data_IF_222603294896
#
_entry.id   IF_222603294896
#
_cell.length_a   1.000
_cell.length_b   1.000
_cell.length_c   1.000
_cell.angle_alpha   90.00
_cell.angle_beta   90.00
_cell.angle_gamma   90.00
#
_symmetry.space_group_name_H-M   'P 1'
#
loop_
_entity.id
_entity.type
_entity.pdbx_description
1 polymer ?
#
# COMPACT_ATOMS: atom_id res chain seq x y z
N UNK A 1 11.46 11.03 -20.09
CA UNK A 1 10.89 11.00 -19.06
C UNK A 1 9.40 11.71 -19.07
N UNK A 2 8.50 10.90 -19.42
CA UNK A 2 7.07 11.29 -19.69
C UNK A 2 6.83 11.59 -18.47
N UNK A 3 7.00 13.19 -17.71
CA UNK A 3 5.75 13.43 -16.55
C UNK A 3 4.49 12.95 -17.05
N UNK A 4 3.73 12.45 -16.74
CA UNK A 4 2.51 11.96 -17.63
C UNK A 4 1.44 12.77 -16.55
N UNK A 5 0.93 13.74 -17.24
CA UNK A 5 0.12 14.90 -16.50
C UNK A 5 -1.15 14.48 -15.79
N UNK A 6 -1.67 13.80 -15.46
CA UNK A 6 -2.99 13.63 -14.41
C UNK A 6 -3.27 14.60 -15.29
N UNK A 7 -4.58 13.59 -15.63
CA UNK A 7 -6.13 14.32 -15.96
C UNK A 7 -6.43 15.63 -15.20
N UNK A 8 -6.60 16.39 -16.38
CA UNK A 8 -7.29 18.03 -15.51
C UNK A 8 -8.64 17.56 -14.40
N UNK A 9 -9.49 16.91 -14.52
CA UNK A 9 -10.03 16.10 -13.61
C UNK A 9 -9.73 16.04 -11.67
N UNK A 10 -8.43 14.82 -11.99
CA UNK A 10 -8.25 14.32 -11.25
C UNK A 10 -7.19 15.63 -10.33
N UNK A 11 -6.48 16.51 -10.94
CA UNK A 11 -6.02 17.87 -10.22
C UNK A 11 -7.18 18.71 -9.95
N UNK A 12 -8.00 18.91 -10.78
CA UNK A 12 -8.97 20.18 -9.80
C UNK A 12 -9.53 19.68 -8.50
N UNK A 13 -9.94 18.17 -8.52
CA UNK A 13 -10.41 17.15 -7.24
C UNK A 13 -9.52 17.68 -6.46
N UNK A 14 -8.05 16.85 -6.37
CA UNK A 14 -7.17 16.98 -5.92
C UNK A 14 -7.19 18.57 -4.88
N UNK A 15 -6.99 20.03 -5.65
CA UNK A 15 -6.61 21.06 -5.19
C UNK A 15 -8.20 21.29 -4.50
N UNK A 16 -9.31 21.13 -4.69
CA UNK A 16 -10.70 20.86 -3.85
C UNK A 16 -10.76 20.04 -2.85
N UNK A 17 -10.18 19.19 -2.12
CA UNK A 17 -10.22 18.34 -1.30
C UNK A 17 -9.91 18.80 -0.23
N UNK A 18 -8.51 19.58 0.24
CA UNK A 18 -8.72 20.35 1.19
C UNK A 18 -9.24 21.59 1.84
N UNK A 19 -10.06 22.23 0.91
CA UNK A 19 -11.17 23.09 0.96
C UNK A 19 -12.33 22.78 1.42
N UNK A 20 -12.50 21.49 1.65
CA UNK A 20 -13.88 21.17 2.11
C UNK A 20 -14.03 21.10 3.50
N UNK A 21 -15.33 22.42 3.51
CA UNK A 21 -16.10 22.93 4.53
C UNK A 21 -17.02 22.81 5.55
N UNK A 22 -17.67 21.66 4.72
CA UNK A 22 -18.77 20.51 5.35
C UNK A 22 -18.46 18.92 4.71
N UNK A 23 -18.82 18.07 5.97
CA UNK A 23 -18.80 16.53 6.15
C UNK A 23 -19.23 16.48 4.65
N UNK A 24 -20.44 16.70 3.94
CA UNK A 24 -21.07 16.04 2.97
C UNK A 24 -20.03 16.76 1.83
N UNK A 25 -19.64 17.56 1.66
CA UNK A 25 -18.58 17.74 0.33
C UNK A 25 -17.20 16.96 0.73
N UNK A 26 -16.53 16.73 1.71
CA UNK A 26 -15.35 16.04 1.71
C UNK A 26 -16.14 14.70 1.42
N UNK A 27 -17.23 13.53 2.00
CA UNK A 27 -17.69 12.99 1.30
C UNK A 27 -17.78 12.62 0.01
N UNK A 28 -18.18 13.50 -0.84
CA UNK A 28 -18.44 14.03 -2.06
C UNK A 28 -17.37 13.99 -2.76
N UNK A 29 -16.21 14.39 -2.62
CA UNK A 29 -14.51 13.85 -2.67
C UNK A 29 -14.75 13.23 -3.00
N UNK A 30 -14.18 12.06 -2.12
CA UNK A 30 -14.15 10.38 -1.66
C UNK A 30 -14.76 9.68 -2.15
N UNK A 31 -16.03 10.08 -3.11
CA UNK A 31 -16.84 9.35 -3.41
C UNK A 31 -16.70 9.66 -4.77
N UNK A 32 -16.65 10.58 -5.22
CA UNK A 32 -16.16 10.63 -6.59
C UNK A 32 -14.36 10.57 -7.25
N UNK A 33 -13.84 10.69 -6.07
CA UNK A 33 -12.11 10.28 -6.28
C UNK A 33 -12.31 8.89 -6.84
N UNK A 34 -13.04 8.00 -6.53
CA UNK A 34 -13.01 6.55 -6.73
C UNK A 34 -13.50 6.53 -8.20
N UNK A 35 -14.94 7.36 -8.37
CA UNK A 35 -15.06 7.23 -9.71
C UNK A 35 -13.99 7.69 -10.95
N UNK A 36 -13.17 8.93 -10.60
CA UNK A 36 -12.30 9.65 -11.62
C UNK A 36 -11.14 8.10 -11.89
N UNK A 37 -10.86 7.55 -10.32
CA UNK A 37 -9.82 6.88 -10.77
C UNK A 37 -9.90 5.22 -11.55
N UNK A 38 -11.34 4.55 -11.99
CA UNK A 38 -12.07 4.05 -12.50
C UNK A 38 -11.68 5.01 -13.95
N UNK A 39 -12.38 5.90 -14.41
CA UNK A 39 -11.99 6.19 -15.51
C UNK A 39 -10.27 6.71 -15.60
N UNK A 40 -9.75 6.94 -14.96
CA UNK A 40 -8.55 7.04 -15.36
C UNK A 40 -7.74 5.57 -15.54
N UNK A 41 -8.17 4.62 -15.19
CA UNK A 41 -7.66 3.67 -15.37
C UNK A 41 -7.55 3.15 -16.70
N UNK A 42 -9.33 3.27 -17.21
CA UNK A 42 -9.84 3.36 -18.17
C UNK A 42 -8.92 3.70 -19.47
N UNK A 43 -8.31 5.00 -18.90
CA UNK A 43 -7.45 5.37 -20.26
C UNK A 43 -5.84 5.77 -19.86
N UNK A 44 -5.68 4.07 -19.42
CA UNK A 44 -4.49 3.52 -19.02
C UNK A 44 -3.20 4.45 -18.52
N UNK A 45 -3.67 4.91 -17.29
CA UNK A 45 -2.68 6.10 -16.64
C UNK A 45 -2.18 5.60 -16.03
N UNK A 46 -1.07 5.41 -15.80
CA UNK A 46 -0.32 4.81 -14.91
C UNK A 46 -0.32 4.14 -13.36
N UNK A 47 -0.56 3.27 -12.91
CA UNK A 47 -1.16 2.97 -11.30
C UNK A 47 -0.41 3.10 -10.50
N UNK A 48 0.68 3.42 -10.36
CA UNK A 48 1.75 3.74 -9.50
C UNK A 48 1.27 5.59 -9.32
N UNK A 49 1.04 5.97 -10.56
CA UNK A 49 0.83 7.15 -10.77
C UNK A 49 -0.62 7.68 -9.60
N UNK A 50 -1.30 6.56 -10.15
CA UNK A 50 -2.44 6.88 -9.21
C UNK A 50 -2.51 6.40 -7.57
N UNK A 51 -1.95 5.53 -7.55
CA UNK A 51 -2.13 5.51 -5.86
C UNK A 51 -1.20 6.49 -5.11
N UNK A 52 -0.31 7.03 -5.61
CA UNK A 52 0.02 8.77 -5.28
C UNK A 52 -0.86 9.46 -4.98
N UNK A 53 -2.15 9.98 -6.05
CA UNK A 53 -2.73 11.11 -6.50
C UNK A 53 -3.95 10.77 -5.52
N UNK A 54 -4.28 9.28 -5.23
CA UNK A 54 -5.66 8.93 -4.66
C UNK A 54 -5.21 8.73 -3.18
N UNK A 55 -3.74 8.94 -2.85
CA UNK A 55 -3.46 8.82 -1.31
C UNK A 55 -3.19 10.16 -0.85
N UNK A 56 -2.93 10.79 -1.94
CA UNK A 56 -2.49 12.46 -0.97
C UNK A 56 -3.97 13.44 -0.92
N UNK A 57 -5.37 12.91 -2.01
CA UNK A 57 -6.48 13.12 -1.92
C UNK A 57 -7.13 12.88 -0.49
N UNK A 58 -6.82 11.49 -0.39
CA UNK A 58 -7.78 10.83 1.06
C UNK A 58 -6.99 11.64 2.44
N UNK A 59 -5.62 12.12 2.38
CA UNK A 59 -4.95 12.67 3.05
C UNK A 59 -4.84 14.05 3.16
N UNK A 60 -5.08 14.59 2.27
CA UNK A 60 -5.65 16.15 1.87
C UNK A 60 -7.07 16.21 2.27
N UNK A 61 -8.10 15.43 2.64
CA UNK A 61 -9.12 15.97 2.90
C UNK A 61 -9.43 15.40 4.61
N UNK A 62 -8.27 14.15 4.76
CA UNK A 62 -8.11 14.45 6.19
C UNK A 62 -7.69 15.66 7.03
N UNK A 63 -6.95 16.47 6.25
CA UNK A 63 -6.72 17.58 7.09
C UNK A 63 -7.52 19.14 6.72
N UNK A 64 -8.44 18.85 6.01
CA UNK A 64 -9.58 19.54 5.99
C UNK A 64 -10.43 20.24 6.95
N UNK A 65 -10.76 21.66 6.64
CA UNK A 65 -11.99 22.25 7.86
C UNK A 65 -12.82 21.33 8.40
N UNK A 66 -13.54 20.65 7.54
CA UNK A 66 -14.73 19.54 7.60
C UNK A 66 -14.52 18.27 8.50
N UNK A 67 -13.24 18.31 8.67
CA UNK A 67 -12.43 17.03 9.82
C UNK A 67 -12.51 17.70 10.97
N UNK A 68 -11.15 18.63 10.28
CA UNK A 68 -10.12 19.14 11.33
C UNK A 68 -10.48 19.67 12.60
N UNK A 69 -11.82 20.46 12.02
CA UNK A 69 -12.66 20.98 13.14
C UNK A 69 -13.33 20.27 14.57
N UNK A 70 -13.95 19.09 13.62
CA UNK A 70 -14.35 18.03 14.68
C UNK A 70 -13.67 17.01 15.23
N UNK A 71 -12.47 16.96 15.30
CA UNK A 71 -11.42 16.28 15.79
C UNK A 71 -10.92 16.81 17.37
N UNK A 72 -11.10 16.11 18.41
CA UNK A 72 -10.95 17.08 19.37
C UNK A 72 -9.02 16.93 19.39
N UNK A 73 -8.30 16.14 18.37
CA UNK A 73 -7.37 16.24 18.02
C UNK A 73 -6.86 15.81 16.56
N UNK A 74 -5.63 16.49 16.26
CA UNK A 74 -4.86 16.00 14.64
C UNK A 74 -4.88 14.29 15.00
N UNK A 75 -5.05 13.28 13.99
CA UNK A 75 -5.04 12.39 13.68
C UNK A 75 -3.39 12.02 12.81
N UNK A 76 -2.81 11.40 12.85
CA UNK A 76 -1.15 11.11 12.13
C UNK A 76 -1.93 9.54 11.44
N UNK A 77 -2.20 10.10 10.01
CA UNK A 77 -2.00 8.63 9.20
C UNK A 77 -0.68 7.72 9.17
N UNK A 78 -0.96 6.20 8.76
CA UNK A 78 -0.08 5.49 8.80
C UNK A 78 -0.46 4.60 7.48
N UNK A 79 0.75 3.74 7.60
CA UNK A 79 0.45 2.21 6.40
C UNK A 79 0.65 3.02 5.11
N UNK A 80 -0.35 2.28 4.63
CA UNK A 80 -0.48 2.46 2.74
C UNK A 80 -0.66 3.96 2.41
N UNK A 81 -1.63 4.45 3.16
CA UNK A 81 -2.20 5.98 2.55
C UNK A 81 -0.94 7.04 3.15
N UNK A 82 -0.26 7.03 4.28
CA UNK A 82 0.63 7.62 4.60
C UNK A 82 1.79 7.36 3.24
N UNK A 83 2.29 6.35 2.27
CA UNK A 83 3.11 6.65 2.00
C UNK A 83 2.98 6.64 0.63
N UNK A 84 1.45 7.02 0.55
CA UNK A 84 1.75 7.23 -1.07
C UNK A 84 1.31 5.89 -1.90
N UNK A 85 1.04 4.71 -1.64
CA UNK A 85 0.98 3.08 -1.88
C UNK A 85 -0.26 3.05 -1.85
N UNK A 86 -1.31 3.63 -1.30
CA UNK A 86 -3.22 3.17 -0.97
C UNK A 86 -3.38 2.96 -2.71
N UNK A 87 -4.35 1.60 -2.30
CA UNK A 87 -5.90 1.59 -3.05
C UNK A 87 -6.86 2.00 -2.65
N UNK A 88 -8.19 2.57 -3.25
CA UNK A 88 -9.25 2.41 -2.91
C UNK A 88 -9.59 1.00 -1.69
N UNK A 89 -9.65 -0.04 -1.93
CA UNK A 89 -9.68 -1.34 -1.23
C UNK A 89 -8.94 -1.43 -0.51
N UNK A 90 -7.49 -0.68 0.26
CA UNK A 90 -7.10 -0.45 1.11
C UNK A 90 -7.28 0.27 2.52
N UNK A 91 -7.18 -0.22 3.65
CA UNK A 91 -7.97 0.66 4.93
C UNK A 91 -7.12 1.56 5.45
N UNK A 92 -7.91 2.75 5.48
CA UNK A 92 -7.42 4.16 6.06
C UNK A 92 -7.10 3.72 7.48
N UNK A 93 -5.91 3.93 7.96
CA UNK A 93 -5.40 3.46 9.35
C UNK A 93 -4.62 5.09 10.02
N UNK A 94 -5.09 5.15 11.06
CA UNK A 94 -3.97 6.53 11.83
C UNK A 94 -3.32 6.33 13.46
N UNK A 95 -2.60 6.92 13.84
CA UNK A 95 -2.66 7.02 14.95
C UNK A 95 -3.42 8.69 15.76
N UNK A 96 -3.75 8.66 16.95
CA UNK A 96 -4.94 9.51 17.68
C UNK A 96 -3.76 9.42 19.11
N UNK A 97 -4.26 10.57 19.45
CA UNK A 97 -4.09 11.14 21.37
C UNK A 97 -4.98 9.77 21.89
N UNK A 98 -4.18 9.40 22.96
CA UNK A 98 -5.33 8.51 23.58
C UNK A 98 -6.43 9.01 23.98
N UNK A 99 -7.80 8.45 24.01
CA UNK A 99 -8.92 8.64 24.18
C UNK A 99 -9.49 9.61 23.37
N UNK A 100 -9.03 9.96 22.00
CA UNK A 100 -10.03 11.08 21.30
C UNK A 100 -10.73 9.91 20.41
N UNK A 101 -12.02 10.69 20.58
CA UNK A 101 -12.64 10.68 19.34
C UNK A 101 -12.52 10.74 18.32
N UNK A 102 -12.66 9.62 17.76
CA UNK A 102 -12.59 9.36 16.15
C UNK A 102 -14.09 9.13 15.16
N UNK A 103 -15.11 8.84 16.07
CA UNK A 103 -15.88 7.98 15.36
C UNK A 103 -16.36 8.65 14.16
N UNK A 104 -16.79 9.82 14.17
CA UNK A 104 -17.01 10.71 13.10
C UNK A 104 -16.07 10.84 11.72
N UNK A 105 -14.81 10.41 12.44
CA UNK A 105 -13.69 10.33 10.86
C UNK A 105 -14.75 9.17 10.07
N UNK A 106 -14.21 8.15 11.21
CA UNK A 106 -14.80 6.85 11.06
C UNK A 106 -15.77 6.65 9.24
N UNK A 107 -17.17 7.18 10.35
CA UNK A 107 -18.36 7.63 9.66
C UNK A 107 -18.46 8.33 8.54
N UNK A 108 -16.91 9.61 8.17
CA UNK A 108 -17.20 10.04 7.20
C UNK A 108 -16.58 8.95 5.98
N UNK A 109 -15.13 8.08 6.25
CA UNK A 109 -14.33 7.49 5.38
C UNK A 109 -15.77 6.37 5.10
N UNK A 110 -16.11 5.49 5.66
CA UNK A 110 -16.95 4.42 5.85
C UNK A 110 -18.15 4.64 4.97
N UNK A 111 -18.97 5.84 4.67
CA UNK A 111 -20.05 6.50 4.54
C UNK A 111 -19.70 6.95 2.70
N UNK A 112 -18.55 6.93 2.67
CA UNK A 112 -17.73 7.44 1.19
C UNK A 112 -17.62 5.86 0.57
N UNK A 113 -17.22 4.71 1.26
CA UNK A 113 -16.76 3.65 0.89
C UNK A 113 -15.68 3.09 1.11
N UNK A 114 -15.14 3.78 1.93
CA UNK A 114 -13.49 3.32 2.09
C UNK A 114 -13.82 2.32 3.47
N UNK A 115 -12.57 1.59 3.46
CA UNK A 115 -12.30 1.07 4.67
C UNK A 115 -11.26 1.35 5.48
N UNK A 116 -11.99 1.59 6.84
CA UNK A 116 -11.06 1.93 8.00
C UNK A 116 -10.80 1.04 8.65
N UNK A 117 -9.25 0.67 9.29
CA UNK A 117 -8.36 -0.32 10.02
C UNK A 117 -7.92 0.39 11.36
N UNK A 118 -7.68 -0.33 12.09
CA UNK A 118 -6.54 -0.16 12.82
C UNK A 118 -4.97 -0.43 13.18
N UNK A 119 -4.43 0.47 13.35
CA UNK A 119 -3.20 0.53 13.01
C UNK A 119 -2.36 -0.77 14.16
N UNK A 120 -1.30 -1.68 13.93
CA UNK A 120 -0.84 -2.34 14.49
C UNK A 120 -0.74 -2.06 16.47
N UNK A 121 -1.12 -2.74 17.86
CA UNK A 121 -1.17 -2.15 18.92
C UNK A 121 0.53 -2.33 19.35
N UNK A 122 1.22 -3.08 18.74
CA UNK A 122 2.53 -3.66 19.56
C UNK A 122 3.47 -4.38 18.40
N UNK A 123 4.32 -4.86 19.14
CA UNK A 123 5.73 -5.37 18.70
C UNK A 123 6.13 -4.34 16.75
N UNK A 124 7.03 -5.55 15.61
CA UNK A 124 7.92 -4.89 15.03
C UNK A 124 6.52 -4.36 13.92
N UNK A 125 5.15 -4.75 13.72
CA UNK A 125 3.91 -4.18 13.55
C UNK A 125 4.01 -2.52 13.97
N UNK A 126 3.70 -2.29 15.30
CA UNK A 126 3.82 -1.19 15.58
C UNK A 126 4.77 -0.05 14.76
N UNK A 127 5.97 -0.92 14.91
CA UNK A 127 7.63 0.18 14.75
C UNK A 127 7.18 -0.24 13.18
N UNK A 128 6.55 -0.68 12.78
CA UNK A 128 6.62 -0.14 10.73
C UNK A 128 5.61 1.14 10.80
N UNK A 129 4.40 0.84 11.45
CA UNK A 129 3.50 1.52 11.37
C UNK A 129 4.09 2.94 11.92
N UNK A 130 4.93 3.20 13.01
CA UNK A 130 5.10 4.58 13.13
C UNK A 130 6.74 5.02 11.92
N UNK A 131 7.02 4.15 11.77
CA UNK A 131 8.18 4.93 10.83
C UNK A 131 7.06 5.13 9.67
N UNK A 132 6.05 4.84 8.64
CA UNK A 132 5.60 4.84 7.62
C UNK A 132 4.58 6.19 8.33
N UNK A 133 4.60 6.24 9.37
CA UNK A 133 3.46 7.55 10.08
C UNK A 133 4.59 9.03 10.15
N UNK A 134 6.13 8.77 10.18
CA UNK A 134 7.28 9.73 10.38
C UNK A 134 7.08 10.27 11.94
N UNK A 135 6.62 9.38 12.69
CA UNK A 135 7.20 9.12 14.22
C UNK A 135 8.40 9.05 14.85
N UNK A 136 8.84 7.78 13.82
CA UNK A 136 10.37 7.24 13.76
C UNK A 136 10.90 7.29 12.96
N UNK A 137 11.93 8.05 13.35
CA UNK A 137 12.92 7.27 11.59
C UNK A 137 14.17 6.59 12.29
N UNK A 138 14.45 5.37 12.15
CA UNK A 138 15.67 4.40 12.65
C UNK A 138 16.77 5.26 12.13
N UNK A 139 18.06 5.14 12.64
CA UNK A 139 19.38 5.93 12.22
C UNK A 139 19.57 4.62 11.48
N UNK A 140 19.84 4.04 11.65
CA UNK A 140 20.42 2.43 11.06
C UNK A 140 19.39 1.74 10.90
N UNK A 141 19.87 0.35 9.81
CA UNK A 141 18.90 -0.53 9.73
C UNK A 141 18.40 -1.78 11.03
N UNK A 142 16.90 -1.51 11.00
CA UNK A 142 16.44 -2.01 12.18
C UNK A 142 16.67 -3.50 11.99
N UNK A 143 17.13 -4.06 12.78
CA UNK A 143 16.63 -5.99 12.29
C UNK A 143 15.54 -6.59 13.01
N UNK A 144 14.81 -5.67 13.10
CA UNK A 144 12.89 -6.01 13.71
C UNK A 144 12.79 -5.68 12.82
N UNK A 145 12.49 -4.56 11.91
CA UNK A 145 11.54 -4.73 10.51
C UNK A 145 12.34 -5.37 10.24
N UNK A 146 13.52 -5.97 9.37
CA UNK A 146 14.11 -7.07 8.60
C UNK A 146 13.39 -8.38 8.79
N UNK A 147 13.80 -9.06 10.15
CA UNK A 147 12.57 -10.20 10.57
C UNK A 147 11.15 -10.32 10.00
N UNK A 148 10.75 -8.94 10.34
CA UNK A 148 8.98 -8.83 9.84
C UNK A 148 8.98 -9.13 8.38
N UNK A 149 9.74 -8.15 7.70
CA UNK A 149 9.59 -8.12 6.15
C UNK A 149 10.10 -9.78 5.85
N UNK A 150 11.06 -10.62 6.65
CA UNK A 150 11.14 -11.56 6.17
C UNK A 150 10.21 -12.77 6.92
N UNK A 151 9.48 -12.48 7.94
CA UNK A 151 8.47 -13.04 7.84
C UNK A 151 7.29 -12.97 7.43
N UNK A 152 6.78 -11.95 6.72
CA UNK A 152 6.15 -11.79 5.07
C UNK A 152 6.18 -12.48 4.12
N UNK A 153 7.09 -13.02 4.02
CA UNK A 153 7.39 -13.87 2.85
C UNK A 153 6.47 -14.73 2.23
N UNK A 154 6.19 -14.50 0.68
CA UNK A 154 5.50 -15.34 0.13
C UNK A 154 5.49 -17.18 0.15
N UNK A 155 4.64 -17.78 0.57
CA UNK A 155 4.77 -19.30 0.59
C UNK A 155 5.56 -19.63 -1.18
N UNK A 156 6.08 -20.92 -0.47
CA UNK A 156 5.98 -22.00 -1.69
C UNK A 156 5.08 -22.33 -2.48
N UNK A 157 5.12 -22.30 -3.65
CA UNK A 157 4.09 -22.35 -4.76
C UNK A 157 3.59 -23.92 -4.67
N UNK A 158 2.96 -24.25 -3.97
CA UNK A 158 2.14 -25.60 -3.56
C UNK A 158 2.03 -26.16 -5.35
N UNK A 159 2.24 -27.25 -5.73
CA UNK A 159 2.20 -28.32 -6.74
C UNK A 159 1.42 -29.26 -6.33
N UNK A 160 0.08 -29.30 -6.70
CA UNK A 160 -0.77 -30.43 -6.95
C UNK A 160 -0.90 -31.76 -8.41
N UNK A 161 -0.23 -32.74 -8.25
CA UNK A 161 -0.25 -33.22 -9.27
C UNK A 161 1.03 -32.80 -10.58
N UNK A 162 2.32 -32.10 -10.00
CA UNK A 162 2.58 -31.03 -11.11
C UNK A 162 2.39 -29.93 -11.42
N UNK A 163 1.19 -29.61 -11.18
CA UNK A 163 0.76 -28.30 -11.40
C UNK A 163 0.60 -27.24 -9.88
N UNK A 164 0.50 -25.95 -10.24
CA UNK A 164 0.49 -24.88 -9.04
C UNK A 164 -1.11 -25.88 -8.74
N UNK A 165 -1.31 -25.68 -7.43
CA UNK A 165 -2.61 -25.99 -6.56
C UNK A 165 -3.31 -24.94 -7.12
N UNK A 166 -4.52 -25.10 -8.04
CA UNK A 166 -5.32 -23.75 -7.79
C UNK A 166 -6.66 -23.24 -6.69
N UNK A 167 -6.67 -24.02 -5.69
CA UNK A 167 -7.61 -23.40 -4.67
C UNK A 167 -6.43 -22.92 -3.45
N UNK A 168 -4.93 -22.06 -3.81
CA UNK A 168 -4.52 -21.75 -3.29
C UNK A 168 -5.05 -20.31 -2.98
N UNK A 169 -5.13 -19.42 -2.24
CA UNK A 169 -5.34 -18.40 -2.39
C UNK A 169 -4.32 -16.98 -2.97
N UNK A 170 -4.79 -16.65 -4.03
CA UNK A 170 -3.66 -15.80 -4.71
C UNK A 170 -4.14 -14.13 -3.97
N UNK A 171 -3.53 -14.41 -2.75
CA UNK A 171 -3.17 -13.00 -1.84
C UNK A 171 -2.14 -11.88 -2.06
N UNK A 172 -2.77 -11.02 -3.30
CA UNK A 172 -2.10 -10.15 -3.65
C UNK A 172 -1.55 -8.95 -2.50
N UNK A 173 -2.61 -8.94 -1.47
CA UNK A 173 -1.92 -8.17 -0.49
C UNK A 173 -0.71 -8.28 0.71
N UNK A 174 -1.41 -9.49 0.97
CA UNK A 174 -0.25 -10.16 1.59
C UNK A 174 1.35 -10.79 1.24
N UNK A 175 0.99 -11.52 -0.03
CA UNK A 175 2.18 -12.03 -0.76
C UNK A 175 3.47 -11.14 -1.11
N UNK A 176 2.46 -10.25 -1.94
CA UNK A 176 3.22 -9.23 -2.28
C UNK A 176 3.48 -7.59 -1.80
N UNK A 177 2.47 -6.85 -1.84
CA UNK A 177 2.61 -5.73 -1.69
C UNK A 177 3.02 -5.20 -0.03
N UNK A 178 2.61 -6.43 0.76
CA UNK A 178 3.20 -6.10 2.18
C UNK A 178 4.49 -6.49 2.30
N UNK A 179 5.24 -7.53 2.03
CA UNK A 179 6.12 -7.80 1.87
C UNK A 179 7.43 -6.45 1.32
N UNK A 180 6.87 -6.22 0.10
CA UNK A 180 7.71 -5.66 -0.82
C UNK A 180 8.30 -4.02 0.27
N UNK A 181 7.17 -3.53 0.66
CA UNK A 181 6.83 -2.37 1.34
C UNK A 181 7.71 -2.42 2.55
N UNK A 182 7.61 -3.61 3.56
CA UNK A 182 8.14 -3.98 4.69
C UNK A 182 10.00 -4.15 4.08
N UNK A 183 10.68 -4.47 3.35
CA UNK A 183 11.50 -4.37 3.07
C UNK A 183 12.25 -3.17 2.36
N UNK A 184 11.36 -2.39 1.69
CA UNK A 184 11.51 -1.14 1.60
C UNK A 184 11.64 -0.03 2.38
N UNK A 185 10.91 -0.15 3.53
CA UNK A 185 10.43 0.45 4.91
C UNK A 185 12.54 0.20 5.59
N UNK A 186 12.39 -1.52 5.68
CA UNK A 186 13.97 -1.53 6.28
C UNK A 186 14.71 -1.17 5.87
N UNK A 187 14.76 -0.91 4.31
CA UNK A 187 16.13 -0.50 3.23
C UNK A 187 16.45 0.87 3.56
N UNK A 188 15.10 1.71 3.58
CA UNK A 188 15.44 3.04 3.54
C UNK A 188 14.18 3.96 4.33
N UNK A 189 13.93 4.14 5.79
CA UNK A 189 12.74 4.39 6.64
C UNK A 189 12.80 5.95 6.32
N UNK A 190 13.51 6.84 5.84
CA UNK A 190 13.07 8.03 5.46
C UNK A 190 12.63 8.37 4.47
N UNK A 191 12.19 7.62 3.62
CA UNK A 191 11.80 8.24 1.96
C UNK A 191 10.12 7.64 2.24
N UNK A 192 9.57 8.38 1.38
CA UNK A 192 7.64 8.18 1.66
C UNK A 192 7.46 6.83 1.11
N UNK A 193 7.42 6.77 -0.45
CA UNK A 193 6.69 6.13 -1.40
C UNK A 193 7.27 4.38 -1.08
N UNK A 194 7.03 3.35 -1.42
CA UNK A 194 7.69 2.10 -1.25
C UNK A 194 8.45 2.61 -2.52
N UNK A 195 8.26 2.42 -3.93
CA UNK A 195 9.26 2.85 -4.99
C UNK A 195 10.93 3.38 -4.45
N UNK A 196 10.74 4.45 -4.11
CA UNK A 196 11.53 5.38 -3.66
C UNK A 196 12.76 5.00 -2.36
N UNK A 197 11.49 4.38 -1.34
CA UNK A 197 12.57 3.24 -0.38
C UNK A 197 13.76 2.48 -1.10
N UNK A 198 12.55 1.97 -2.17
CA UNK A 198 13.65 0.53 -2.84
C UNK A 198 14.89 1.32 -3.81
N UNK A 199 14.96 2.46 -4.17
CA UNK A 199 16.06 2.99 -5.11
C UNK A 199 16.76 3.76 -3.50
N UNK A 200 16.62 4.48 -2.83
CA UNK A 200 16.96 4.78 -1.43
C UNK A 200 18.00 3.90 -0.85
N UNK A 201 17.68 2.51 -1.17
CA UNK A 201 18.14 1.75 -0.25
C UNK A 201 19.64 0.29 -0.82
N UNK A 202 18.80 0.64 -2.37
CA UNK A 202 20.47 0.48 -3.26
C UNK A 202 21.54 1.25 -2.97
N UNK A 203 21.01 2.94 -2.88
CA UNK A 203 22.43 4.04 -2.77
C UNK A 203 22.76 4.01 -1.48
N UNK A 204 22.29 3.10 -0.46
CA UNK A 204 22.39 2.66 0.87
C UNK A 204 23.59 1.53 0.83
N UNK A 205 23.46 0.41 0.13
CA UNK A 205 23.99 -0.95 -0.25
C UNK A 205 23.40 -1.68 0.37
N UNK A 206 22.24 -1.63 1.06
CA UNK A 206 21.38 -2.95 1.31
C UNK A 206 20.75 -3.46 0.47
N UNK A 207 20.44 -3.07 -0.51
CA UNK A 207 19.79 -3.86 -1.71
C UNK A 207 20.49 -3.99 -2.61
N UNK A 208 20.59 -5.15 -3.54
CA UNK A 208 21.61 -5.04 -4.55
C UNK A 208 20.43 -4.43 -5.94
N UNK A 209 21.11 -3.91 -7.14
CA UNK A 209 20.56 -3.78 -8.34
C UNK A 209 19.45 -5.00 -8.84
N UNK A 210 19.92 -5.89 -8.74
CA UNK A 210 18.42 -7.14 -9.08
C UNK A 210 17.72 -7.75 -8.32
N UNK A 211 17.97 -6.32 -6.54
CA UNK A 211 16.87 -6.91 -5.56
C UNK A 211 16.12 -5.88 -5.79
N UNK A 212 16.28 -4.58 -6.19
CA UNK A 212 15.63 -3.52 -6.65
C UNK A 212 14.87 -3.34 -7.44
N UNK A 213 15.24 -3.92 -8.63
CA UNK A 213 14.88 -3.95 -10.09
C UNK A 213 13.46 -5.44 -9.49
N UNK A 214 14.35 -6.50 -9.01
CA UNK A 214 12.85 -7.83 -9.18
C UNK A 214 11.79 -7.09 -7.92
N UNK A 215 11.56 -6.18 -6.93
CA UNK A 215 11.14 -5.84 -6.23
C UNK A 215 9.83 -5.04 -6.85
N UNK A 216 10.87 -4.09 -7.51
CA UNK A 216 9.80 -3.12 -8.30
C UNK A 216 8.86 -3.52 -9.34
N UNK A 217 9.54 -4.45 -10.19
CA UNK A 217 8.40 -5.00 -11.15
C UNK A 217 7.51 -5.70 -10.35
N UNK A 218 7.47 -6.41 -9.39
CA UNK A 218 6.95 -6.95 -8.81
C UNK A 218 5.12 -6.49 -8.07
N UNK A 219 5.98 -5.26 -7.35
CA UNK A 219 5.23 -4.12 -7.23
C UNK A 219 4.41 -3.43 -7.94
N UNK A 220 4.85 -3.33 -9.38
CA UNK A 220 3.99 -2.41 -10.44
C UNK A 220 2.57 -3.72 -10.46
N UNK A 221 3.40 -4.73 -10.95
CA UNK A 221 2.62 -6.39 -11.27
C UNK A 221 1.80 -6.04 -10.31
N UNK A 222 1.80 -6.36 -8.63
CA UNK A 222 1.30 -6.46 -7.66
C UNK A 222 -0.04 -5.08 -7.49
N UNK A 223 0.00 -4.01 -8.16
CA UNK A 223 -0.36 -2.53 -7.88
C UNK A 223 -2.04 -2.66 -9.00
N UNK A 224 -1.04 -2.90 -9.94
CA UNK A 224 -2.19 -3.33 -10.87
C UNK A 224 -3.33 -4.55 -11.45
N UNK A 225 -2.78 -5.66 -10.74
CA UNK A 225 -3.77 -6.97 -10.09
C UNK A 225 -4.47 -6.15 -9.22
N UNK A 226 -4.38 -5.65 -8.55
CA UNK A 226 -5.25 -5.09 -7.26
C UNK A 226 -6.24 -3.57 -7.73
N UNK A 227 -5.87 -3.00 -8.92
CA UNK A 227 -6.43 -2.03 -8.93
C UNK A 227 -7.63 -2.63 -10.17
N UNK A 228 -6.73 -3.30 -11.15
CA UNK A 228 -8.02 -4.09 -12.20
C UNK A 228 -9.34 -4.68 -11.24
N UNK A 229 -8.66 -6.31 -10.22
CA UNK A 229 -9.65 -6.07 -9.01
C UNK A 229 -10.63 -4.96 -8.40
N UNK A 230 -10.04 -4.30 -7.88
CA UNK A 230 -11.41 -2.80 -7.59
C UNK A 230 -12.19 -2.41 -8.95
N UNK A 231 -11.40 -2.48 -9.96
CA UNK A 231 -11.90 -1.54 -10.89
C UNK A 231 -13.00 -2.29 -11.41
N UNK A 232 -12.93 -4.08 -11.58
CA UNK A 232 -14.18 -5.04 -11.69
C UNK A 232 -15.23 -4.91 -10.62
N UNK A 233 -14.81 -4.69 -9.47
CA UNK A 233 -15.86 -4.70 -8.38
C UNK A 233 -15.91 -6.30 -8.00
N UNK A 234 -14.72 -6.94 -8.13
CA UNK A 234 -14.21 -8.09 -7.55
C UNK A 234 -14.02 -8.22 -5.85
N UNK A 235 -14.69 -8.47 -4.99
CA UNK A 235 -14.95 -8.71 -3.86
C UNK A 235 -13.43 -8.98 -3.28
N UNK A 236 -13.39 -8.22 -1.74
CA UNK A 236 -12.20 -8.24 -1.25
C UNK A 236 -11.37 -9.52 -0.52
N UNK A 237 -12.08 -10.46 -0.67
CA UNK A 237 -12.02 -11.60 -0.41
C UNK A 237 -10.76 -12.29 -1.42
N UNK A 238 -9.45 -12.63 -1.22
CA UNK A 238 -8.87 -13.33 -2.07
C UNK A 238 -9.17 -14.23 -3.13
N UNK A 239 -9.28 -14.43 -4.23
CA UNK A 239 -9.61 -15.74 -4.94
C UNK A 239 -8.67 -16.70 -5.22
N UNK A 240 -9.16 -17.52 -5.17
CA UNK A 240 -8.71 -18.72 -5.76
C UNK A 240 -7.37 -18.48 -6.91
N UNK A 241 -5.88 -19.22 -7.39
CA UNK A 241 -5.39 -18.64 -8.04
C UNK A 241 -6.46 -19.95 -9.49
N UNK A 242 -7.10 -20.87 -9.14
CA UNK A 242 -7.79 -20.90 -10.44
C UNK A 242 -8.59 -20.04 -10.76
N UNK A 243 -9.12 -19.05 -10.04
CA UNK A 243 -10.30 -18.07 -10.41
C UNK A 243 -9.71 -16.69 -11.32
N UNK A 244 -8.20 -16.89 -11.04
CA UNK A 244 -7.62 -15.30 -11.87
C UNK A 244 -7.39 -16.45 -13.37
N UNK A 245 -7.60 -15.08 -14.32
CA UNK A 245 -7.17 -15.75 -15.77
C UNK A 245 -5.95 -15.84 -16.12
N UNK A 246 -5.71 -16.75 -16.97
CA UNK A 246 -4.26 -17.15 -17.22
C UNK A 246 -2.92 -15.90 -17.32
N UNK A 247 -2.88 -14.97 -17.47
CA UNK A 247 -2.70 -13.93 -17.88
C UNK A 247 -1.86 -13.70 -16.51
N UNK A 248 -3.21 -12.96 -15.57
CA UNK A 248 -2.95 -12.69 -13.96
C UNK A 248 -2.18 -13.71 -13.34
N UNK A 249 -2.71 -15.41 -13.31
CA UNK A 249 -2.39 -16.15 -12.52
C UNK A 249 -0.38 -16.28 -12.84
N UNK A 250 -0.16 -16.24 -14.10
CA UNK A 250 1.01 -15.82 -14.77
C UNK A 250 2.28 -15.03 -13.91
N UNK A 251 1.53 -14.07 -13.90
CA UNK A 251 1.89 -12.64 -13.36
C UNK A 251 2.20 -12.79 -11.92
N UNK A 252 0.99 -13.20 -11.20
CA UNK A 252 0.97 -13.55 -9.57
C UNK A 252 2.35 -14.39 -9.19
N UNK A 253 2.31 -15.16 -10.21
CA UNK A 253 3.42 -16.29 -9.52
C UNK A 253 4.79 -15.83 -9.88
N UNK A 254 5.04 -15.48 -10.88
CA UNK A 254 6.56 -15.06 -11.03
C UNK A 254 6.85 -13.88 -10.69
N UNK A 255 5.56 -12.87 -9.67
CA UNK A 255 5.98 -11.86 -8.86
C UNK A 255 6.19 -12.69 -7.33
N UNK A 256 5.71 -13.29 -7.10
CA UNK A 256 5.72 -14.15 -5.73
C UNK A 256 7.31 -14.76 -5.91
N UNK A 257 7.20 -15.68 -6.90
CA UNK A 257 8.97 -15.85 -6.75
C UNK A 257 9.98 -15.14 -6.55
N UNK A 258 9.50 -14.21 -7.28
CA UNK A 258 10.52 -12.89 -7.39
C UNK A 258 10.79 -12.66 -5.76
N UNK A 259 9.78 -11.91 -5.77
CA UNK A 259 9.62 -11.61 -3.83
C UNK A 259 10.36 -12.73 -3.02
N UNK A 260 9.86 -13.72 -3.23
CA UNK A 260 10.32 -14.90 -2.09
C UNK A 260 12.17 -15.04 -2.35
N UNK A 261 12.49 -14.92 -3.37
CA UNK A 261 13.90 -15.11 -4.23
C UNK A 261 14.78 -14.15 -3.34
N UNK A 262 14.18 -12.70 -3.27
CA UNK A 262 14.79 -11.41 -2.40
C UNK A 262 14.97 -11.61 -1.23
N UNK A 263 13.75 -12.33 -0.73
CA UNK A 263 13.29 -12.00 1.08
C UNK A 263 14.31 -13.32 1.07
N UNK A 264 14.38 -14.72 0.84
CA UNK A 264 15.36 -15.37 0.98
C UNK A 264 16.80 -15.48 0.62
N UNK A 265 17.07 -14.25 -0.23
CA UNK A 265 18.58 -13.46 -0.51
C UNK A 265 18.89 -13.24 0.95
N UNK A 266 18.06 -11.82 1.28
CA UNK A 266 18.45 -11.38 2.61
C UNK A 266 18.37 -12.06 3.79
N UNK A 267 17.41 -12.62 4.10
CA UNK A 267 17.42 -13.97 5.03
C UNK A 267 19.16 -14.57 5.34
N UNK A 268 19.23 -15.23 4.22
CA UNK A 268 20.54 -15.67 4.48
C UNK A 268 21.86 -14.40 4.29
N UNK A 269 21.70 -13.58 3.95
CA UNK A 269 22.60 -12.56 4.03
C UNK A 269 23.03 -11.74 6.01
N UNK A 270 21.73 -12.38 6.39
CA UNK A 270 21.74 -11.64 7.66
C UNK A 270 21.22 -12.18 8.83
N UNK A 271 21.52 -14.02 8.31
CA UNK A 271 21.43 -14.50 9.52
C UNK A 271 20.08 -14.78 10.10
N UNK A 272 19.35 -14.27 9.12
CA UNK A 272 17.54 -14.94 9.77
C UNK A 272 17.59 -16.38 9.42
N UNK A 273 16.78 -16.91 10.37
CA UNK A 273 15.82 -18.46 10.21
C UNK A 273 14.65 -18.24 9.55
N UNK A 274 14.65 -19.29 7.85
CA UNK A 274 13.21 -19.01 7.84
C UNK A 274 12.20 -19.80 8.41
N UNK A 275 11.31 -19.83 8.71
CA UNK A 275 10.04 -20.72 8.89
C UNK A 275 9.52 -21.18 7.82
#
# INVERSE_FOLDING_TARGET
MFKTMLHPSLRDLAEQAPLSTSTATARGVLVEAQQLLRNALEHRTPETALTVWFSDLVLATLSCPAVVEKLPSPVTPTGPFARGDALPSTAVTWFAAPGSDTAGLVELLTSAGLTVGEPPADGAGLLAARVDARLIVPEAPSEELLQLAVSHRPPALQALAGLPDPDVPADVASSLLRPIADVARWAAPAERSTLDRLAAGHNRGLLTEDEVEALSQAWETAVALQFRRWADRVGSRPPALGDLPALHRSAYGAAARQVAGVLRALAGRHGITLN
#
